data_IF_754497988572
#
_entry.id   IF_754497988572
#
_cell.length_a   1.000
_cell.length_b   1.000
_cell.length_c   1.000
_cell.angle_alpha   90.00
_cell.angle_beta   90.00
_cell.angle_gamma   90.00
#
_symmetry.space_group_name_H-M   'P 1'
#
loop_
_entity.id
_entity.type
_entity.pdbx_description
1 polymer ?
#
# COMPACT_ATOMS: atom_id res chain seq x y z
N UNK A 1 2.11 14.32 -2.45
CA UNK A 1 3.12 13.26 -1.75
C UNK A 1 2.60 12.57 -2.47
N UNK A 2 3.07 11.28 -2.63
CA UNK A 2 2.65 10.03 -3.27
C UNK A 2 2.94 8.56 -2.67
N UNK A 3 2.26 7.24 -2.98
CA UNK A 3 2.14 6.47 -2.24
C UNK A 3 2.21 5.84 -3.71
N UNK A 4 2.84 4.47 -3.84
CA UNK A 4 2.98 2.90 -4.13
C UNK A 4 1.79 1.92 -3.79
N UNK A 5 0.80 1.76 -3.89
CA UNK A 5 -0.16 0.67 -2.97
C UNK A 5 0.32 -0.79 -4.30
N UNK A 6 0.94 -1.76 -3.65
CA UNK A 6 0.50 -3.08 -4.54
C UNK A 6 0.26 -4.19 -4.12
N UNK A 7 -0.14 -5.19 -5.21
CA UNK A 7 -0.75 -6.52 -4.57
C UNK A 7 -0.29 -7.47 -5.88
N UNK A 8 -0.34 -8.44 -5.42
CA UNK A 8 -0.53 -10.09 -6.45
C UNK A 8 -1.38 -10.47 -6.44
N UNK A 9 -1.47 -11.26 -7.58
CA UNK A 9 -2.80 -11.57 -7.93
C UNK A 9 -4.39 -12.18 -7.23
N UNK A 10 -3.51 -13.01 -5.94
CA UNK A 10 -4.93 -12.99 -4.93
C UNK A 10 -4.89 -11.56 -4.20
N UNK A 11 -5.73 -10.64 -4.85
CA UNK A 11 -6.16 -9.24 -4.44
C UNK A 11 -7.19 -9.27 -3.31
N UNK A 12 -7.81 -10.84 -3.31
CA UNK A 12 -8.88 -10.34 -1.77
C UNK A 12 -8.16 -10.94 -0.63
N UNK A 13 -6.96 -11.59 -0.94
CA UNK A 13 -6.44 -11.92 0.37
C UNK A 13 -5.12 -11.76 0.99
N UNK A 14 -4.57 -10.55 0.21
CA UNK A 14 -3.81 -9.81 0.36
C UNK A 14 -2.23 -10.58 0.65
N UNK A 15 -1.09 -10.36 1.08
CA UNK A 15 -0.92 -8.86 1.84
C UNK A 15 -0.78 -7.72 0.46
N UNK A 16 -0.81 -6.72 0.86
CA UNK A 16 -0.92 -5.56 0.38
C UNK A 16 0.19 -4.75 0.54
N UNK A 17 1.23 -4.24 -0.34
CA UNK A 17 2.47 -3.48 0.11
C UNK A 17 2.31 -1.85 -0.29
N UNK A 18 2.71 -1.13 0.52
CA UNK A 18 2.73 0.20 0.56
C UNK A 18 4.20 0.67 0.55
N UNK A 19 4.64 1.63 -0.66
CA UNK A 19 6.01 2.50 -0.69
C UNK A 19 5.53 3.77 -0.95
N UNK A 20 6.28 4.03 -0.09
CA UNK A 20 6.09 5.71 0.12
C UNK A 20 7.14 6.57 1.13
N UNK A 21 7.17 7.87 0.49
CA UNK A 21 8.33 8.77 0.96
C UNK A 21 7.59 9.38 2.28
N UNK A 22 6.47 9.55 2.67
CA UNK A 22 5.73 9.86 3.84
C UNK A 22 6.11 9.17 4.66
N UNK A 23 7.13 9.39 5.72
CA UNK A 23 7.53 9.05 7.22
C UNK A 23 6.10 8.75 7.95
N UNK A 24 5.52 9.41 8.05
CA UNK A 24 4.41 10.10 8.71
C UNK A 24 3.15 9.42 8.46
N UNK A 25 3.06 8.37 7.53
CA UNK A 25 1.63 7.53 6.85
C UNK A 25 1.44 6.61 8.33
N UNK A 26 2.01 6.49 9.18
CA UNK A 26 1.69 5.31 10.74
C UNK A 26 0.86 6.03 11.61
N UNK A 27 1.53 7.13 11.71
CA UNK A 27 0.71 7.82 12.95
C UNK A 27 -0.60 8.15 12.07
N UNK A 28 -0.63 8.75 10.85
CA UNK A 28 -2.12 9.06 10.53
C UNK A 28 -3.33 8.14 10.75
N UNK A 29 -2.64 6.85 10.46
CA UNK A 29 -3.70 5.42 10.22
C UNK A 29 -4.22 5.10 11.25
N UNK A 30 -2.98 5.29 12.56
CA UNK A 30 -3.04 5.26 13.98
C UNK A 30 -4.29 6.29 14.72
N UNK A 31 -3.82 7.39 14.22
CA UNK A 31 -5.16 8.31 14.54
C UNK A 31 -6.38 8.33 13.90
N UNK A 32 -7.11 7.30 12.97
CA UNK A 32 -7.94 7.20 12.49
C UNK A 32 -8.46 5.58 12.89
N UNK A 33 -8.04 5.20 13.85
CA UNK A 33 -8.20 3.77 14.53
C UNK A 33 -8.36 2.83 13.33
N UNK A 34 -7.78 2.88 12.32
CA UNK A 34 -7.81 1.66 11.27
C UNK A 34 -6.57 0.76 11.49
N UNK A 35 -5.30 0.79 11.81
CA UNK A 35 -4.48 -0.12 12.45
C UNK A 35 -4.15 -0.20 13.91
N UNK A 36 -4.28 -1.28 14.28
CA UNK A 36 -3.68 -0.96 16.08
C UNK A 36 -2.42 -1.73 16.42
N UNK A 37 -1.77 -2.71 15.06
CA UNK A 37 -0.07 -2.94 15.05
C UNK A 37 0.69 -2.21 14.37
N UNK A 38 1.95 -2.09 14.13
CA UNK A 38 3.08 -1.89 13.51
C UNK A 38 3.22 -2.46 12.16
N UNK A 39 3.18 -2.00 11.56
CA UNK A 39 3.64 -3.06 10.10
C UNK A 39 5.25 -3.34 9.57
N UNK A 40 5.43 -4.11 9.15
CA UNK A 40 6.74 -4.75 8.54
C UNK A 40 7.45 -3.74 7.88
N UNK A 41 8.49 -2.98 7.88
CA UNK A 41 9.33 -2.36 7.41
C UNK A 41 10.52 -3.15 6.47
N UNK A 42 10.94 -2.91 5.45
CA UNK A 42 11.73 -3.52 4.01
C UNK A 42 12.91 -2.82 3.65
N UNK A 43 13.35 -1.38 3.89
CA UNK A 43 14.71 -1.27 4.02
C UNK A 43 14.64 0.49 2.77
N UNK A 44 15.78 1.65 3.05
CA UNK A 44 16.47 2.84 2.44
C UNK A 44 15.03 3.69 1.39
N UNK A 45 15.27 5.04 1.94
CA UNK A 45 15.04 6.48 1.11
C UNK A 45 13.39 6.81 1.03
N UNK A 46 12.56 5.12 0.98
CA UNK A 46 11.27 5.17 0.70
C UNK A 46 10.76 4.00 1.81
N UNK A 47 10.05 4.71 2.34
CA UNK A 47 9.28 3.43 3.20
C UNK A 47 8.23 2.29 2.72
N UNK A 48 8.51 1.17 3.07
CA UNK A 48 7.76 0.27 2.54
C UNK A 48 7.40 -0.62 3.22
N UNK A 49 5.90 -0.98 3.56
CA UNK A 49 5.35 -1.50 4.61
C UNK A 49 4.24 -2.75 4.00
N UNK A 50 4.26 -3.42 4.58
CA UNK A 50 3.12 -4.68 5.08
C UNK A 50 1.82 -4.74 5.68
N UNK A 51 0.77 -4.88 4.79
CA UNK A 51 -0.46 -4.93 5.27
C UNK A 51 -1.17 -6.18 4.90
N UNK A 52 -1.05 -6.60 6.15
CA UNK A 52 -1.96 -7.98 5.57
C UNK A 52 -3.39 -8.32 5.30
N UNK A 53 -3.55 -7.44 5.01
CA UNK A 53 -4.88 -6.97 4.24
C UNK A 53 -4.92 -6.86 2.87
N UNK A 54 -6.21 -6.99 2.10
CA UNK A 54 -6.55 -6.61 0.64
C UNK A 54 -6.30 -5.46 0.02
N UNK A 55 -6.33 -5.66 -1.22
CA UNK A 55 -5.96 -4.05 -1.46
C UNK A 55 -7.01 -2.84 -1.77
N UNK A 56 -8.05 -3.45 -2.00
CA UNK A 56 -9.28 -2.81 -1.12
C UNK A 56 -9.34 -1.86 -0.37
N UNK A 57 -9.21 -2.84 0.92
CA UNK A 57 -9.41 -1.91 1.87
C UNK A 57 -8.14 -1.07 2.43
N UNK A 58 -6.96 -1.28 2.07
CA UNK A 58 -5.93 -0.76 1.78
C UNK A 58 -5.96 0.65 0.91
N UNK A 59 -6.50 1.02 0.00
CA UNK A 59 -6.85 1.41 -1.28
C UNK A 59 -7.88 2.98 -0.37
N UNK A 60 -9.27 2.15 0.24
CA UNK A 60 -9.94 2.94 0.96
C UNK A 60 -9.54 3.49 2.10
N UNK A 61 -8.37 3.60 2.84
CA UNK A 61 -7.91 3.80 4.25
C UNK A 61 -7.13 5.08 3.61
N UNK A 62 -6.54 4.78 2.31
CA UNK A 62 -6.06 5.97 1.91
C UNK A 62 -6.93 6.58 1.54
N UNK A 63 -7.94 6.76 1.08
CA UNK A 63 -8.81 7.58 0.65
C UNK A 63 -9.20 8.34 1.75
N UNK A 64 -9.75 8.07 2.87
CA UNK A 64 -10.02 8.36 3.81
C UNK A 64 -8.67 9.47 4.37
N UNK A 65 -8.26 9.11 4.31
CA UNK A 65 -6.76 10.18 4.42
C UNK A 65 -6.56 11.17 3.30
N UNK A 66 -7.01 11.22 2.09
CA UNK A 66 -7.11 12.31 0.94
C UNK A 66 -6.82 11.55 -0.19
N UNK A 67 -5.79 10.90 0.23
CA UNK A 67 -5.12 10.27 -1.43
C UNK A 67 -6.60 9.86 -2.45
N UNK A 68 -6.08 9.93 -3.59
CA UNK A 68 -6.86 9.47 -4.88
C UNK A 68 -6.13 8.26 -5.94
N UNK A 69 -6.42 7.72 -6.75
CA UNK A 69 -5.89 7.10 -7.14
C UNK A 69 -5.63 7.57 -8.81
N UNK A 70 -4.64 7.96 -9.06
CA UNK A 70 -4.36 8.36 -10.45
C UNK A 70 -3.96 7.69 -11.46
N UNK A 71 -3.42 6.63 -11.43
CA UNK A 71 -3.10 5.50 -12.24
C UNK A 71 -3.31 3.76 -11.49
N UNK A 72 -3.22 2.84 -12.47
CA UNK A 72 -3.26 1.84 -12.42
C UNK A 72 -2.16 1.19 -13.50
N UNK A 73 -1.44 0.08 -12.85
CA UNK A 73 -0.38 -0.27 -13.97
C UNK A 73 -0.43 -2.46 -12.92
N UNK A 74 -0.51 -2.86 -14.43
CA UNK A 74 -0.38 -4.39 -14.32
C UNK A 74 1.26 -5.06 -14.81
N UNK A 75 2.20 -5.31 -13.77
CA UNK A 75 3.20 -6.20 -14.64
C UNK A 75 3.48 -8.03 -13.85
N UNK A 76 4.09 -8.72 -14.42
CA UNK A 76 4.49 -9.68 -14.37
C UNK A 76 5.26 -9.49 -13.28
N UNK A 77 5.97 -10.10 -12.42
CA UNK A 77 7.24 -10.82 -11.34
C UNK A 77 7.75 -11.99 -11.55
N UNK A 78 8.85 -11.49 -12.10
CA UNK A 78 9.40 -13.20 -12.72
C UNK A 78 9.95 -13.66 -11.28
N UNK A 79 10.13 -13.19 -9.91
CA UNK A 79 10.47 -13.41 -9.04
C UNK A 79 9.62 -14.47 -7.99
N UNK A 80 8.19 -13.96 -8.28
CA UNK A 80 6.85 -14.48 -7.38
C UNK A 80 6.45 -15.32 -8.71
N UNK A 81 6.53 -15.53 -9.82
CA UNK A 81 5.89 -16.32 -11.09
C UNK A 81 4.39 -15.66 -11.12
N UNK A 82 3.75 -14.51 -10.76
CA UNK A 82 2.54 -14.24 -10.92
C UNK A 82 2.45 -12.40 -10.93
N UNK A 83 0.94 -11.96 -11.63
CA UNK A 83 0.71 -10.30 -12.12
C UNK A 83 1.01 -10.29 -10.64
N UNK A 84 1.47 -8.66 -10.80
CA UNK A 84 1.30 -7.71 -9.82
C UNK A 84 0.72 -6.32 -9.89
N UNK A 85 -0.24 -5.96 -9.49
CA UNK A 85 -0.54 -5.01 -9.63
C UNK A 85 -0.29 -3.73 -8.67
N UNK A 86 -0.74 -2.40 -9.48
CA UNK A 86 0.31 -1.33 -9.09
C UNK A 86 -0.72 0.44 -9.24
N UNK A 87 -1.27 0.95 -8.09
CA UNK A 87 -1.79 1.68 -7.52
C UNK A 87 -0.86 3.09 -7.36
N UNK A 88 -0.90 4.00 -8.13
CA UNK A 88 -0.51 5.16 -7.97
C UNK A 88 -1.25 5.67 -6.91
N UNK A 89 -1.25 6.86 -6.37
CA UNK A 89 -2.02 7.49 -5.15
C UNK A 89 -1.20 8.73 -4.89
N UNK A 90 -2.35 9.97 -4.99
CA UNK A 90 -1.54 11.50 -4.70
C UNK A 90 -2.52 12.19 -3.81
N UNK A 91 -1.95 12.61 -2.77
CA UNK A 91 -3.17 13.80 -1.72
C UNK A 91 -2.57 15.16 -2.82
#
# INVERSE_FOLDING_TARGET
>A
MYLLVSSYESRTDGPTYVTTRDANIIPKLKALRIIEEPLKFTNYNCYNYKFEYPDICVLDWFQLLGYRVQTMAMTYDPGVACIKHIWTMYV
#
